data_IF_710324118188
#
_entry.id   IF_710324118188
#
_cell.length_a   1.000
_cell.length_b   1.000
_cell.length_c   1.000
_cell.angle_alpha   90.00
_cell.angle_beta   90.00
_cell.angle_gamma   90.00
#
_symmetry.space_group_name_H-M   'P 1'
#
loop_
_entity.id
_entity.type
_entity.pdbx_description
1 polymer ?
#
# COMPACT_ATOMS: atom_id res chain seq x y z
N UNK A 1 15.34 7.90 65.96
CA UNK A 1 14.22 7.76 64.65
C UNK A 1 15.52 8.12 63.32
N UNK A 2 15.48 7.07 62.71
CA UNK A 2 16.89 7.18 61.77
C UNK A 2 16.15 7.54 60.34
N UNK A 3 16.15 9.16 59.85
CA UNK A 3 16.15 9.84 58.48
C UNK A 3 16.55 9.11 57.71
N UNK A 4 16.19 8.08 56.52
CA UNK A 4 16.38 7.39 55.83
C UNK A 4 16.65 8.93 54.80
N UNK A 5 18.14 8.45 54.17
CA UNK A 5 18.10 9.46 52.60
C UNK A 5 17.92 8.61 51.97
N UNK A 6 16.22 9.41 51.25
CA UNK A 6 16.10 8.80 49.68
C UNK A 6 16.54 9.94 48.66
N UNK A 7 17.34 8.83 48.02
CA UNK A 7 17.70 8.87 46.31
C UNK A 7 17.26 9.25 45.66
N UNK A 8 16.72 10.95 45.22
CA UNK A 8 15.99 10.98 43.51
C UNK A 8 16.73 9.38 42.57
N UNK A 9 15.48 9.03 42.32
CA UNK A 9 15.51 8.52 41.02
C UNK A 9 15.55 9.52 39.24
N UNK A 10 16.49 10.24 39.05
CA UNK A 10 16.23 10.82 37.96
C UNK A 10 15.80 9.67 36.61
N UNK A 11 14.50 9.10 36.90
CA UNK A 11 14.14 8.60 35.60
C UNK A 11 13.84 9.75 34.25
N UNK A 12 14.31 9.18 33.34
CA UNK A 12 14.04 10.43 32.20
C UNK A 12 12.95 9.44 31.66
N UNK A 13 11.43 9.68 31.56
CA UNK A 13 10.54 8.90 31.35
C UNK A 13 10.19 9.33 29.71
N UNK A 14 11.10 10.23 28.97
CA UNK A 14 11.19 10.39 27.72
C UNK A 14 11.43 9.05 26.65
N UNK A 15 12.79 8.60 27.41
CA UNK A 15 14.29 8.34 26.67
C UNK A 15 13.27 6.65 26.44
N UNK A 16 12.55 6.24 27.22
CA UNK A 16 12.34 4.85 26.96
C UNK A 16 11.47 4.83 26.21
N UNK A 17 10.01 6.09 26.62
CA UNK A 17 9.17 6.01 25.27
C UNK A 17 9.51 6.25 24.07
N UNK A 18 10.59 7.02 23.65
CA UNK A 18 10.93 7.39 22.32
C UNK A 18 11.60 6.29 21.90
N UNK A 19 11.77 4.94 22.35
CA UNK A 19 12.07 3.98 21.86
C UNK A 19 10.81 2.44 21.66
N UNK A 20 10.38 2.61 22.81
CA UNK A 20 8.95 1.75 23.01
C UNK A 20 7.94 1.76 22.40
N UNK A 21 7.50 2.86 22.22
CA UNK A 21 6.65 3.42 21.50
C UNK A 21 6.45 2.96 19.89
N UNK A 22 7.68 3.70 19.49
CA UNK A 22 7.34 3.63 17.90
C UNK A 22 7.25 1.86 17.50
N UNK A 23 8.21 1.19 18.66
CA UNK A 23 8.87 -0.60 18.49
C UNK A 23 7.28 -0.86 18.92
N UNK A 24 6.21 -0.80 19.68
CA UNK A 24 4.93 -1.07 20.46
C UNK A 24 4.10 -0.82 18.92
N UNK A 25 4.28 0.27 18.30
CA UNK A 25 2.80 0.89 17.36
C UNK A 25 3.78 -0.21 15.68
N UNK A 26 4.67 -0.27 15.54
CA UNK A 26 4.85 -1.15 14.38
C UNK A 26 4.63 -2.86 14.85
N UNK A 27 5.06 -3.39 16.09
CA UNK A 27 4.64 -4.43 16.49
C UNK A 27 2.68 -4.79 16.23
N UNK A 28 2.16 -4.14 17.08
CA UNK A 28 0.68 -3.97 17.23
C UNK A 28 -0.07 -3.25 16.06
N UNK A 29 0.31 -2.66 15.34
CA UNK A 29 -0.21 -1.58 14.07
C UNK A 29 -0.22 -2.32 13.08
N UNK A 30 0.49 -3.68 12.74
CA UNK A 30 0.61 -4.62 12.16
C UNK A 30 -0.56 -5.50 11.93
N UNK A 31 -0.70 -5.67 13.42
CA UNK A 31 -2.08 -6.56 13.46
C UNK A 31 -3.05 -5.72 13.08
N UNK A 32 -3.84 -4.53 13.57
CA UNK A 32 -4.39 -3.62 13.44
C UNK A 32 -4.67 -3.27 11.41
N UNK A 33 -3.73 -3.38 11.51
CA UNK A 33 -3.73 -2.76 10.02
C UNK A 33 -4.00 -3.84 9.10
N UNK A 34 -3.84 -5.40 9.74
CA UNK A 34 -4.12 -6.66 8.44
C UNK A 34 -5.54 -6.89 9.13
N UNK A 35 -6.24 -6.48 10.52
CA UNK A 35 -7.26 -6.50 10.68
C UNK A 35 -8.17 -5.65 10.30
N UNK A 36 -7.90 -4.74 9.49
CA UNK A 36 -8.70 -3.40 8.98
C UNK A 36 -9.11 -4.48 7.80
N UNK A 37 -10.53 -4.94 7.75
CA UNK A 37 -11.00 -5.25 6.47
C UNK A 37 -11.07 -4.10 5.24
N UNK A 38 -9.72 -4.53 4.22
CA UNK A 38 -9.66 -3.68 3.20
C UNK A 38 -11.08 -3.99 2.41
N UNK A 39 -12.35 -3.38 2.50
CA UNK A 39 -13.68 -3.84 1.81
C UNK A 39 -12.93 -2.76 0.67
N UNK A 40 -12.19 -2.39 0.35
CA UNK A 40 -12.05 -1.26 -1.04
C UNK A 40 -11.84 -1.62 -2.15
N UNK A 41 -12.60 -0.91 -3.01
CA UNK A 41 -12.81 -1.57 -4.44
C UNK A 41 -12.06 -0.71 -5.54
N UNK A 42 -10.89 -1.70 -5.67
CA UNK A 42 -10.21 -0.98 -6.80
C UNK A 42 -10.65 -0.62 -7.43
N UNK A 43 -10.84 0.36 -8.10
CA UNK A 43 -11.24 1.01 -9.94
C UNK A 43 -10.06 1.98 -10.51
N UNK A 44 -9.66 1.30 -11.62
CA UNK A 44 -8.69 1.81 -12.55
C UNK A 44 -9.95 2.92 -13.46
N UNK A 45 -9.81 4.44 -13.03
CA UNK A 45 -10.51 5.00 -13.62
C UNK A 45 -9.55 6.56 -14.35
N UNK A 46 -10.40 6.58 -15.72
CA UNK A 46 -9.27 7.74 -16.47
C UNK A 46 -10.04 8.79 -16.57
N UNK A 47 -9.27 9.73 -16.83
CA UNK A 47 -9.69 10.86 -16.39
C UNK A 47 -8.91 11.71 -17.31
N UNK A 48 -10.23 12.36 -17.86
CA UNK A 48 -9.84 13.74 -18.98
C UNK A 48 -8.93 14.37 -19.41
N UNK A 49 -8.84 15.15 -17.78
CA UNK A 49 -7.93 16.36 -17.62
C UNK A 49 -6.29 15.77 -17.90
N UNK A 50 -6.22 14.24 -17.54
CA UNK A 50 -5.05 13.69 -18.48
C UNK A 50 -4.80 13.28 -19.23
N UNK A 51 -5.75 13.17 -20.35
CA UNK A 51 -5.84 12.65 -22.07
C UNK A 51 -4.64 12.98 -22.93
N UNK A 52 -4.00 14.41 -22.48
CA UNK A 52 -2.69 14.78 -23.57
C UNK A 52 -1.46 13.73 -23.01
N UNK A 53 -1.09 13.58 -21.30
CA UNK A 53 -0.21 12.12 -21.50
C UNK A 53 -0.31 10.89 -21.37
N UNK A 54 -1.92 11.22 -21.15
CA UNK A 54 -2.60 9.71 -21.30
C UNK A 54 -3.68 9.13 -22.21
N UNK A 55 -3.82 9.06 -23.47
CA UNK A 55 -4.95 9.37 -24.01
C UNK A 55 -5.70 8.25 -23.93
N UNK A 56 -7.05 8.42 -24.20
CA UNK A 56 -8.45 7.03 -24.13
C UNK A 56 -8.18 6.02 -25.17
N UNK A 57 -7.59 5.06 -25.09
CA UNK A 57 -7.11 3.92 -26.26
C UNK A 57 -8.68 4.06 -27.61
N UNK A 58 -7.65 4.08 -28.79
CA UNK A 58 -8.74 4.05 -29.60
C UNK A 58 -8.46 2.96 -30.56
N UNK A 59 -9.63 2.09 -29.98
CA UNK A 59 -9.79 0.60 -30.46
C UNK A 59 -11.47 0.69 -31.21
N UNK A 60 -11.61 -0.40 -31.75
CA UNK A 60 -13.00 -0.94 -32.09
C UNK A 60 -13.39 -1.91 -31.01
N UNK A 61 -14.62 -1.28 -30.58
CA UNK A 61 -14.90 -1.72 -29.22
C UNK A 61 -16.68 -2.40 -29.49
N UNK A 62 -16.51 -3.69 -29.12
CA UNK A 62 -17.70 -4.46 -29.03
C UNK A 62 -18.85 -3.63 -28.01
N UNK A 63 -20.00 -3.77 -28.36
CA UNK A 63 -20.70 -3.36 -26.98
C UNK A 63 -21.23 -4.53 -26.56
N UNK A 64 -21.24 -4.35 -24.97
CA UNK A 64 -22.25 -5.02 -24.12
C UNK A 64 -23.17 -4.58 -23.25
N UNK A 65 -24.30 -4.10 -23.32
CA UNK A 65 -24.93 -3.72 -22.64
C UNK A 65 -26.05 -4.13 -21.34
N UNK A 66 -25.41 -3.64 -20.65
CA UNK A 66 -26.45 -3.94 -19.15
C UNK A 66 -27.29 -2.49 -18.84
N UNK A 67 -28.40 -3.47 -18.67
CA UNK A 67 -29.35 -2.84 -18.39
C UNK A 67 -30.68 -3.06 -17.27
N UNK A 68 -29.58 -2.65 -15.97
CA UNK A 68 -30.01 -3.40 -14.47
C UNK A 68 -31.19 -4.48 -15.02
N UNK A 69 -31.11 -5.34 -15.73
CA UNK A 69 -32.09 -6.66 -15.34
C UNK A 69 -31.58 -7.56 -15.13
N UNK A 70 -30.99 -8.31 -13.29
CA UNK A 70 -30.04 -9.32 -13.12
C UNK A 70 -30.18 -10.54 -14.22
N UNK A 71 -31.18 -10.71 -14.49
CA UNK A 71 -31.43 -11.80 -15.25
C UNK A 71 -30.15 -12.24 -16.55
N UNK A 72 -30.68 -10.96 -17.46
CA UNK A 72 -30.08 -9.91 -18.69
C UNK A 72 -28.99 -9.91 -18.64
N UNK A 73 -28.66 -9.22 -17.52
CA UNK A 73 -27.01 -8.69 -17.39
C UNK A 73 -26.54 -10.07 -16.78
N UNK A 74 -26.35 -10.89 -16.12
CA UNK A 74 -25.98 -11.95 -15.81
C UNK A 74 -25.25 -12.73 -17.37
N UNK A 75 -26.75 -12.74 -18.32
CA UNK A 75 -26.58 -13.50 -19.85
C UNK A 75 -25.56 -13.19 -20.42
N UNK A 76 -25.71 -11.40 -20.22
CA UNK A 76 -24.46 -10.53 -21.43
C UNK A 76 -23.23 -10.01 -20.43
N UNK A 77 -22.88 -10.40 -19.40
CA UNK A 77 -21.72 -10.49 -18.25
C UNK A 77 -20.59 -11.59 -19.29
N UNK A 78 -21.72 -12.96 -18.80
CA UNK A 78 -21.35 -13.91 -19.50
C UNK A 78 -20.55 -14.09 -21.05
N UNK A 79 -21.43 -14.01 -22.26
CA UNK A 79 -21.33 -13.42 -23.15
C UNK A 79 -19.88 -12.39 -23.12
N UNK A 80 -19.89 -11.39 -22.32
CA UNK A 80 -18.46 -10.73 -22.21
C UNK A 80 -17.62 -11.07 -21.90
N UNK A 81 -17.52 -12.30 -21.19
CA UNK A 81 -16.48 -13.45 -20.46
C UNK A 81 -15.96 -13.98 -21.90
N UNK A 82 -16.41 -14.21 -22.57
CA UNK A 82 -16.27 -15.38 -24.26
C UNK A 82 -15.34 -14.21 -25.09
N UNK A 83 -16.16 -12.85 -25.03
CA UNK A 83 -15.35 -12.04 -25.45
C UNK A 83 -14.14 -11.53 -25.36
N UNK A 84 -14.04 -11.45 -23.84
CA UNK A 84 -12.49 -10.83 -23.09
C UNK A 84 -11.44 -12.40 -23.75
N UNK A 85 -12.19 -13.31 -22.90
CA UNK A 85 -11.18 -14.70 -23.75
C UNK A 85 -10.92 -14.38 -24.68
N UNK A 86 -11.54 -14.40 -26.02
CA UNK A 86 -11.34 -15.14 -27.18
C UNK A 86 -10.38 -13.11 -27.60
N UNK A 87 -10.51 -11.85 -27.15
CA UNK A 87 -9.72 -10.88 -27.15
C UNK A 87 -8.15 -11.40 -26.69
N UNK A 88 -8.20 -12.18 -25.67
CA UNK A 88 -6.45 -12.06 -24.89
C UNK A 88 -6.07 -13.47 -25.38
N UNK A 89 -6.92 -14.26 -25.90
CA UNK A 89 -6.60 -15.56 -26.66
C UNK A 89 -5.85 -15.68 -28.04
N UNK A 90 -6.41 -14.51 -28.57
CA UNK A 90 -5.74 -13.64 -29.90
C UNK A 90 -4.63 -12.61 -29.94
N UNK A 91 -4.91 -12.15 -28.51
CA UNK A 91 -3.63 -11.27 -28.43
C UNK A 91 -4.00 -10.04 -29.34
N UNK A 92 -5.42 -9.64 -29.06
CA UNK A 92 -5.69 -8.60 -30.49
C UNK A 92 -5.64 -7.51 -29.68
N UNK A 93 -4.99 -6.53 -30.21
CA UNK A 93 -4.89 -5.21 -29.45
C UNK A 93 -5.27 -3.73 -30.45
N UNK A 94 -6.03 -4.48 -31.19
CA UNK A 94 -6.77 -3.44 -32.55
C UNK A 94 -8.34 -3.50 -32.04
N UNK A 95 -8.98 -4.86 -31.20
CA UNK A 95 -10.26 -4.46 -31.03
C UNK A 95 -10.51 -4.46 -29.21
N UNK A 96 -11.31 -3.88 -29.05
CA UNK A 96 -11.75 -4.02 -27.17
C UNK A 96 -13.42 -4.12 -26.89
N UNK A 97 -13.47 -4.09 -25.64
CA UNK A 97 -15.13 -4.74 -25.47
C UNK A 97 -15.40 -3.62 -24.44
N UNK A 98 -16.72 -2.92 -24.40
CA UNK A 98 -17.25 -1.72 -23.87
C UNK A 98 -17.92 -2.22 -23.24
N UNK A 99 -18.23 -2.12 -22.21
CA UNK A 99 -19.54 -2.54 -21.30
C UNK A 99 -20.34 -1.42 -21.16
N UNK A 100 -21.35 -0.97 -21.56
CA UNK A 100 -22.55 0.13 -21.34
C UNK A 100 -23.51 -0.17 -20.32
N UNK A 101 -23.46 0.36 -19.20
CA UNK A 101 -24.11 0.64 -18.46
C UNK A 101 -25.13 1.59 -18.72
N UNK A 102 -26.37 0.87 -18.65
CA UNK A 102 -27.47 2.26 -19.04
C UNK A 102 -27.93 2.94 -18.10
N UNK A 103 -28.52 3.66 -18.16
CA UNK A 103 -29.09 4.68 -16.54
C UNK A 103 -29.84 3.96 -15.75
N UNK A 104 -30.73 2.79 -16.48
CA UNK A 104 -31.64 1.63 -15.53
C UNK A 104 -30.60 0.68 -14.88
N UNK A 105 -29.75 0.72 -14.48
CA UNK A 105 -28.52 0.02 -14.48
C UNK A 105 -28.00 0.44 -12.99
N UNK A 106 -28.12 -0.66 -12.15
CA UNK A 106 -27.83 -0.17 -10.25
C UNK A 106 -26.63 -0.16 -10.38
N UNK A 107 -26.43 0.24 -9.42
CA UNK A 107 -24.80 -0.01 -8.52
C UNK A 107 -24.50 -1.08 -7.99
N UNK A 108 -25.73 -1.57 -8.02
CA UNK A 108 -25.22 -3.70 -7.87
C UNK A 108 -25.01 -4.14 -8.71
N UNK A 109 -25.24 -3.98 -10.22
CA UNK A 109 -24.96 -3.93 -11.20
C UNK A 109 -23.56 -3.90 -12.25
N UNK A 110 -22.81 -2.64 -11.49
CA UNK A 110 -21.51 -1.94 -11.57
C UNK A 110 -20.24 -2.76 -10.81
N UNK A 111 -20.99 -2.86 -9.47
CA UNK A 111 -20.18 -3.84 -8.23
C UNK A 111 -20.13 -5.50 -9.17
N UNK A 112 -21.32 -5.80 -9.54
CA UNK A 112 -21.43 -7.95 -10.11
C UNK A 112 -20.47 -7.26 -11.21
N UNK A 113 -20.12 -6.67 -12.16
CA UNK A 113 -19.03 -6.47 -12.63
C UNK A 113 -17.58 -6.28 -12.74
N UNK A 114 -17.62 -5.70 -11.92
CA UNK A 114 -16.23 -5.70 -10.96
C UNK A 114 -15.75 -6.74 -10.70
N UNK A 115 -16.92 -7.38 -9.53
CA UNK A 115 -16.41 -8.61 -9.04
C UNK A 115 -16.08 -9.39 -9.63
N UNK A 116 -17.50 -9.81 -11.03
CA UNK A 116 -17.04 -10.74 -12.13
C UNK A 116 -14.97 -10.12 -12.53
N UNK A 117 -14.90 -9.51 -13.21
CA UNK A 117 -13.36 -9.18 -13.48
C UNK A 117 -12.30 -9.76 -12.92
N UNK A 118 -12.58 -9.06 -11.32
CA UNK A 118 -11.52 -9.66 -10.10
C UNK A 118 -11.70 -11.12 -10.47
N UNK A 119 -12.87 -12.28 -10.24
CA UNK A 119 -13.00 -13.56 -10.17
C UNK A 119 -11.95 -14.15 -11.54
N UNK A 120 -12.46 -13.39 -12.48
CA UNK A 120 -11.62 -13.98 -13.78
C UNK A 120 -10.71 -13.57 -13.53
N UNK A 121 -9.69 -12.83 -13.15
CA UNK A 121 -8.15 -12.36 -13.32
C UNK A 121 -8.04 -11.41 -14.57
N UNK A 122 -8.90 -10.79 -14.88
CA UNK A 122 -9.29 -9.86 -16.07
C UNK A 122 -8.34 -8.67 -15.54
N UNK A 123 -6.91 -8.55 -16.22
CA UNK A 123 -5.70 -7.48 -15.81
C UNK A 123 -5.78 -6.11 -16.12
N UNK A 124 -6.84 -5.71 -17.78
CA UNK A 124 -7.10 -4.50 -17.37
C UNK A 124 -8.07 -3.89 -17.78
N UNK A 125 -8.56 -3.23 -17.37
CA UNK A 125 -10.06 -2.61 -17.66
C UNK A 125 -9.63 -1.16 -17.39
N UNK A 126 -10.49 0.16 -18.02
CA UNK A 126 -10.76 1.23 -18.03
C UNK A 126 -12.08 1.78 -17.50
N UNK A 127 -12.37 2.62 -16.43
CA UNK A 127 -13.53 2.90 -16.01
C UNK A 127 -13.75 4.43 -16.62
N UNK A 128 -14.62 5.33 -17.05
CA UNK A 128 -14.72 6.21 -17.56
C UNK A 128 -16.43 6.48 -17.61
N UNK A 129 -17.30 7.68 -17.04
CA UNK A 129 -18.25 7.91 -17.40
C UNK A 129 -19.28 6.97 -17.22
N UNK A 130 -19.50 6.17 -16.32
CA UNK A 130 -20.32 4.92 -16.17
C UNK A 130 -20.25 3.73 -16.82
N UNK A 131 -19.38 3.80 -17.99
CA UNK A 131 -18.98 2.68 -18.71
C UNK A 131 -17.67 1.95 -17.97
N UNK A 132 -17.07 0.62 -18.25
CA UNK A 132 -16.06 -0.05 -18.59
C UNK A 132 -15.43 -0.67 -19.87
N UNK A 133 -14.00 -0.01 -20.09
CA UNK A 133 -13.77 -0.88 -20.90
C UNK A 133 -12.67 -2.10 -21.16
N UNK A 134 -12.45 -2.93 -21.61
CA UNK A 134 -11.17 -3.91 -21.29
C UNK A 134 -10.53 -4.17 -22.83
N UNK A 135 -9.54 -3.98 -22.54
CA UNK A 135 -8.57 -4.19 -23.72
C UNK A 135 -7.30 -4.87 -23.82
N UNK A 136 -6.62 -5.88 -24.33
CA UNK A 136 -5.52 -6.10 -24.22
C UNK A 136 -4.46 -5.54 -24.71
N UNK A 137 -3.64 -5.35 -23.81
CA UNK A 137 -2.11 -4.46 -23.94
C UNK A 137 -1.19 -5.60 -23.61
N UNK A 138 -0.34 -5.40 -25.07
CA UNK A 138 0.78 -6.31 -25.66
C UNK A 138 1.76 -5.65 -24.11
N UNK A 139 2.48 -6.92 -23.59
CA UNK A 139 3.40 -6.58 -22.76
C UNK A 139 4.44 -5.88 -22.91
N UNK A 140 4.99 -4.91 -22.51
CA UNK A 140 6.11 -3.88 -22.90
C UNK A 140 7.38 -4.45 -22.75
N UNK A 141 8.16 -4.28 -23.67
CA UNK A 141 9.72 -4.96 -23.80
C UNK A 141 10.27 -3.91 -22.11
N UNK A 142 11.05 -5.01 -22.25
CA UNK A 142 11.33 -4.53 -20.55
C UNK A 142 12.93 -2.96 -20.68
N UNK A 143 12.76 -2.79 -22.21
CA UNK A 143 13.84 -2.14 -22.24
C UNK A 143 13.45 -0.59 -22.17
N UNK A 144 12.22 -0.11 -22.33
CA UNK A 144 12.01 0.65 -21.90
C UNK A 144 10.60 1.08 -20.87
N UNK A 145 11.09 1.62 -19.12
CA UNK A 145 10.29 2.14 -18.82
C UNK A 145 9.44 2.94 -19.00
N UNK A 146 8.09 2.68 -19.44
CA UNK A 146 7.18 3.48 -19.73
C UNK A 146 6.17 3.15 -18.40
N UNK A 147 6.48 4.28 -17.52
CA UNK A 147 5.32 4.46 -16.43
C UNK A 147 4.08 4.79 -17.01
N UNK A 148 3.04 4.15 -17.40
CA UNK A 148 1.98 4.66 -17.85
C UNK A 148 1.14 4.88 -16.05
N UNK A 149 1.55 6.23 -15.95
CA UNK A 149 0.65 6.80 -15.04
C UNK A 149 -0.94 7.05 -15.14
N UNK A 150 -1.29 5.63 -14.61
CA UNK A 150 -2.88 5.30 -14.51
C UNK A 150 -3.19 5.83 -13.41
N UNK A 151 -3.67 6.47 -13.08
CA UNK A 151 -4.69 7.25 -11.52
C UNK A 151 -5.06 5.62 -11.07
N UNK A 152 -4.44 4.90 -10.18
CA UNK A 152 -5.00 4.04 -9.67
C UNK A 152 -3.99 3.08 -9.28
N UNK A 153 -3.75 2.11 -8.33
CA UNK A 153 -2.73 1.44 -8.25
C UNK A 153 -2.41 0.65 -8.96
N UNK A 154 -2.13 1.15 -10.30
CA UNK A 154 -1.22 0.33 -11.41
C UNK A 154 0.63 -0.09 -11.29
N UNK A 155 0.33 -0.48 -9.59
CA UNK A 155 1.75 -1.56 -9.20
C UNK A 155 1.41 -2.63 -10.47
N UNK A 156 1.94 -2.83 -11.91
CA UNK A 156 2.49 -3.75 -12.46
C UNK A 156 2.02 -5.52 -11.88
N UNK A 157 0.55 -5.39 -12.27
CA UNK A 157 0.46 -6.66 -12.31
C UNK A 157 1.11 -7.53 -13.34
N UNK A 158 2.30 -6.90 -14.42
CA UNK A 158 3.09 -7.62 -14.89
C UNK A 158 4.25 -7.68 -14.50
N UNK A 159 4.51 -8.06 -13.34
CA UNK A 159 5.31 -8.54 -12.11
C UNK A 159 4.11 -9.59 -11.73
N UNK A 160 3.99 -10.95 -12.41
CA UNK A 160 3.93 -12.75 -11.92
C UNK A 160 3.85 -12.63 -10.61
N UNK A 161 2.25 -12.56 -10.39
CA UNK A 161 2.05 -13.03 -9.14
C UNK A 161 1.83 -15.08 -9.28
N UNK A 162 3.60 -15.35 -9.45
CA UNK A 162 3.65 -16.24 -9.13
C UNK A 162 4.84 -16.03 -7.56
N UNK A 163 4.23 -16.31 -6.83
CA UNK A 163 5.01 -16.49 -5.30
C UNK A 163 5.08 -15.39 -4.46
N UNK A 164 4.21 -14.39 -3.98
CA UNK A 164 4.73 -14.24 -2.83
C UNK A 164 3.44 -13.91 -1.77
N UNK A 165 3.25 -15.14 -0.67
CA UNK A 165 3.13 -15.02 0.12
C UNK A 165 4.10 -14.13 1.11
N UNK A 166 3.66 -12.81 1.67
CA UNK A 166 4.62 -11.72 2.18
C UNK A 166 4.93 -10.70 0.88
N UNK A 167 3.62 -9.78 1.02
CA UNK A 167 3.78 -8.42 0.60
C UNK A 167 4.40 -8.14 1.84
N UNK A 168 5.78 -7.79 1.88
CA UNK A 168 6.10 -7.10 3.20
C UNK A 168 6.32 -5.42 2.94
N UNK A 169 5.70 -5.78 3.74
CA UNK A 169 5.46 -4.09 3.96
C UNK A 169 6.87 -3.36 3.85
N UNK A 170 7.93 -3.91 4.00
CA UNK A 170 9.56 -3.67 3.94
C UNK A 170 9.41 -3.49 2.82
N UNK A 171 8.82 -3.59 1.77
CA UNK A 171 9.31 -3.87 -0.02
C UNK A 171 8.92 -2.22 -0.38
N UNK A 172 7.53 -1.64 0.15
CA UNK A 172 7.19 -0.53 -0.21
C UNK A 172 7.28 0.89 1.12
N UNK A 173 8.59 -0.03 1.87
CA UNK A 173 9.02 1.24 2.43
C UNK A 173 10.20 1.46 2.26
N UNK A 174 11.33 0.41 1.15
CA UNK A 174 12.59 0.34 0.59
C UNK A 174 12.79 1.22 -0.10
N UNK A 175 12.23 1.90 -0.88
CA UNK A 175 12.40 3.37 -1.75
C UNK A 175 12.89 4.58 -0.93
N UNK A 176 12.29 4.44 -0.09
CA UNK A 176 12.15 5.62 1.39
C UNK A 176 13.13 5.35 2.77
N UNK A 177 13.39 4.08 2.58
CA UNK A 177 14.65 3.55 3.72
C UNK A 177 15.59 4.09 3.23
N UNK A 178 16.15 5.18 3.89
CA UNK A 178 17.46 5.73 4.29
C UNK A 178 18.88 4.49 4.16
N UNK A 179 19.23 4.57 2.53
CA UNK A 179 20.48 3.81 2.94
C UNK A 179 20.61 3.52 4.33
N UNK A 180 20.93 2.07 4.83
CA UNK A 180 21.41 2.07 6.28
C UNK A 180 22.12 2.91 6.76
N UNK A 181 23.49 3.07 5.76
CA UNK A 181 24.57 4.50 5.45
C UNK A 181 24.22 5.74 5.65
N UNK A 182 22.76 6.17 5.46
CA UNK A 182 22.40 7.35 5.70
C UNK A 182 21.76 7.60 7.62
N UNK A 183 21.25 6.55 8.14
CA UNK A 183 20.65 6.24 9.69
C UNK A 183 21.70 6.33 10.27
N UNK A 184 22.95 6.48 10.09
CA UNK A 184 24.48 5.94 10.89
C UNK A 184 24.61 7.18 11.92
N UNK A 185 23.94 8.70 11.32
CA UNK A 185 24.40 9.68 12.31
C UNK A 185 23.09 9.61 13.34
N UNK A 186 22.36 9.32 13.46
CA UNK A 186 21.08 8.85 13.89
C UNK A 186 21.16 7.88 15.02
N UNK A 187 21.68 6.67 14.37
CA UNK A 187 22.36 5.68 15.56
C UNK A 187 23.18 6.37 16.45
N UNK A 188 24.54 6.74 16.11
CA UNK A 188 25.35 7.40 16.31
C UNK A 188 25.51 8.63 17.59
N UNK A 189 24.18 9.44 17.27
CA UNK A 189 23.79 10.41 18.02
C UNK A 189 23.14 9.75 19.02
N UNK A 190 21.79 9.05 19.00
CA UNK A 190 21.19 7.86 20.07
C UNK A 190 22.49 6.79 20.81
N UNK A 191 23.42 6.75 20.31
CA UNK A 191 24.76 5.55 20.96
C UNK A 191 25.39 6.66 22.50
N UNK A 192 25.93 7.99 21.41
CA UNK A 192 26.37 9.12 22.64
C UNK A 192 25.61 9.74 23.56
N UNK A 193 24.00 9.76 23.02
CA UNK A 193 23.06 10.10 24.18
C UNK A 193 23.28 8.72 25.25
N UNK A 194 22.79 7.59 24.89
CA UNK A 194 23.11 6.25 25.73
C UNK A 194 24.86 6.43 26.33
N UNK A 195 25.70 6.58 26.08
CA UNK A 195 26.88 6.97 26.66
C UNK A 195 27.16 8.19 27.89
N UNK A 196 26.44 9.45 27.52
CA UNK A 196 26.14 10.11 28.05
C UNK A 196 25.55 10.04 29.41
N UNK A 197 24.14 9.30 29.20
CA UNK A 197 23.03 8.57 29.75
C UNK A 197 23.91 7.43 31.49
N UNK A 198 24.97 7.27 31.01
CA UNK A 198 25.29 6.26 31.38
C UNK A 198 26.54 6.87 32.20
N UNK A 199 27.51 7.27 32.04
CA UNK A 199 28.79 8.63 32.17
C UNK A 199 27.83 9.24 33.93
N UNK A 200 26.38 9.82 33.74
CA UNK A 200 26.00 10.82 34.47
C UNK A 200 25.27 9.67 35.35
N UNK A 201 24.78 8.53 35.12
CA UNK A 201 24.83 7.56 36.18
C UNK A 201 25.65 7.38 37.31
N UNK A 202 26.96 7.21 36.42
CA UNK A 202 28.16 6.50 37.34
C UNK A 202 28.48 7.31 38.49
N UNK A 203 28.27 8.80 37.98
CA UNK A 203 28.95 10.11 39.22
C UNK A 203 27.73 10.22 39.98
N UNK A 204 26.08 9.41 39.97
CA UNK A 204 25.42 10.26 41.12
C UNK A 204 25.75 8.31 41.39
N UNK A 205 26.11 7.28 41.63
CA UNK A 205 26.30 6.11 41.95
C UNK A 205 27.33 6.28 42.94
N UNK A 206 28.56 7.09 42.53
CA UNK A 206 29.42 7.04 43.29
C UNK A 206 29.43 7.14 44.76
N UNK A 207 30.08 6.48 45.59
CA UNK A 207 30.06 6.48 47.01
C UNK A 207 30.52 8.08 47.41
N UNK A 208 29.45 8.41 48.38
CA UNK A 208 29.74 9.90 49.14
C UNK A 208 31.40 9.81 49.78
N UNK A 209 32.34 10.75 49.14
CA UNK A 209 33.58 11.00 50.22
C UNK A 209 33.21 10.93 51.48
N UNK A 210 34.26 10.44 52.11
CA UNK A 210 34.47 9.87 53.51
C UNK A 210 33.98 11.51 54.48
N UNK A 211 33.24 10.86 55.33
CA UNK A 211 32.87 11.90 56.27
C UNK A 211 34.08 12.25 57.24
N UNK A 212 34.67 13.88 56.82
CA UNK A 212 35.84 14.70 57.89
C UNK A 212 34.89 14.36 59.01
N UNK A 213 35.60 13.25 59.70
CA UNK A 213 35.66 13.46 61.43
C UNK A 213 36.34 14.28 61.96
N UNK A 214 35.64 15.36 62.58
CA UNK A 214 36.66 16.02 63.27
C UNK A 214 36.55 15.75 64.48
N UNK A 215 38.46 15.33 64.99
CA UNK A 215 38.31 14.97 66.10
C UNK A 215 38.23 16.41 67.16
N UNK A 216 37.65 16.00 68.06
CA UNK A 216 37.65 16.95 69.48
C UNK A 216 38.72 16.75 70.60
#
# INVERSE_FOLDING_TARGET
>A
MSSGRYRKLYYVPGLISLILVPLLLSFSGQEVVKGLDKTVLEISMWNPAFAEHSPFPNRDYQEVKLIGDEKRDAAAIENGKHLIKNLYDQRDTTQGIHFALQDSASYGTFVHLLNFFKTDSIPYYIVYNKNIWVLYTAPSKPDRQDYRLICGNSYLENVIVQDSEEANIFAFISPYEPSAAKLWPVLATLLLLILASFKSMKHILSPPSKPYFRKL
#
